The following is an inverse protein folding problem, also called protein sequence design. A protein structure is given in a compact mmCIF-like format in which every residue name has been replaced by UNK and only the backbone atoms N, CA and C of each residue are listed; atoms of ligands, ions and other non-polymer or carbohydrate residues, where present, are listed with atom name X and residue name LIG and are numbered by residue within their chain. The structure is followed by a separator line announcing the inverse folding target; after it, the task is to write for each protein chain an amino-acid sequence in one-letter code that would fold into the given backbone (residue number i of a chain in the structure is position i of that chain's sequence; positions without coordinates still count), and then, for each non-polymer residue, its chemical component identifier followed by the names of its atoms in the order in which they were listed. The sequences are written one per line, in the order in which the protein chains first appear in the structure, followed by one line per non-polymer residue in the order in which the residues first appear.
data_IF_017314812295
#
_entry.id   IF_017314812295
#
_cell.length_a   1.000
_cell.length_b   1.000
_cell.length_c   1.000
_cell.angle_alpha   90.00
_cell.angle_beta   90.00
_cell.angle_gamma   90.00
#
_symmetry.space_group_name_H-M   'P 1'
#
loop_
_entity.id
_entity.type
_entity.pdbx_description
1 polymer ?
#
# COMPACT_ATOMS: atom_id res chain seq x y z
N UNK A 1 -3.38 -13.79 9.54
CA UNK A 1 -2.90 -14.77 10.62
C UNK A 1 -1.33 -15.03 10.46
N UNK A 2 -1.07 -14.98 11.31
CA UNK A 2 0.34 -14.73 11.34
C UNK A 2 1.22 -15.80 12.73
N UNK A 3 2.42 -15.98 12.38
CA UNK A 3 3.12 -16.23 14.31
C UNK A 3 4.25 -15.14 14.47
N UNK A 4 3.69 -15.19 15.61
CA UNK A 4 4.95 -14.20 16.71
C UNK A 4 5.18 -14.90 17.62
N UNK A 5 6.42 -14.72 18.29
CA UNK A 5 6.90 -15.55 19.27
C UNK A 5 6.89 -16.87 19.72
N UNK A 6 6.35 -17.76 18.88
CA UNK A 6 5.98 -18.96 18.53
C UNK A 6 4.90 -19.61 18.33
N UNK A 7 3.68 -18.04 19.32
CA UNK A 7 2.28 -18.58 18.87
C UNK A 7 1.52 -17.96 17.49
N UNK A 8 0.74 -18.52 17.49
CA UNK A 8 -0.67 -17.74 16.15
C UNK A 8 -1.33 -16.69 16.76
N UNK A 9 -1.13 -15.74 16.06
CA UNK A 9 -1.61 -14.94 16.11
C UNK A 9 -2.96 -14.36 14.89
N UNK A 10 -4.05 -13.85 15.28
CA UNK A 10 -5.31 -13.42 14.78
C UNK A 10 -6.05 -12.07 15.60
N UNK A 11 -5.65 -11.33 14.37
CA UNK A 11 -6.04 -10.11 14.64
C UNK A 11 -6.94 -9.73 13.37
N UNK A 12 -8.15 -8.81 14.06
CA UNK A 12 -9.09 -8.39 12.69
C UNK A 12 -8.18 -6.83 12.25
N UNK A 13 -8.12 -6.74 11.30
CA UNK A 13 -7.23 -5.74 10.06
C UNK A 13 -8.39 -5.51 8.68
N UNK A 14 -8.16 -4.82 8.40
CA UNK A 14 -8.13 -3.86 7.25
C UNK A 14 -7.64 -3.92 5.70
N UNK A 15 -8.18 -4.56 4.65
CA UNK A 15 -7.14 -5.02 3.94
C UNK A 15 -7.53 -2.81 2.66
N UNK A 16 -6.75 -2.75 2.77
CA UNK A 16 -6.31 -1.39 1.58
C UNK A 16 -5.55 -1.88 0.51
N UNK A 17 -5.71 -1.10 -0.87
CA UNK A 17 -5.49 -1.14 -1.74
C UNK A 17 -5.85 0.13 -2.42
N UNK A 18 -4.00 0.51 -2.50
CA UNK A 18 -4.28 2.23 -2.58
C UNK A 18 -3.28 2.37 -4.16
N UNK A 19 -3.98 3.25 -4.90
CA UNK A 19 -3.52 3.29 -6.42
C UNK A 19 -2.47 4.77 -6.50
N UNK A 20 -1.60 4.55 -7.35
CA UNK A 20 -0.12 5.73 -7.07
C UNK A 20 0.15 5.57 -8.52
N UNK A 21 1.27 7.00 -8.80
CA UNK A 21 2.08 6.72 -9.90
C UNK A 21 3.52 5.88 -8.97
N UNK A 22 4.03 5.16 -9.73
CA UNK A 22 5.55 4.88 -9.49
C UNK A 22 6.79 5.71 -9.08
N UNK A 23 6.54 7.37 -9.23
CA UNK A 23 7.54 8.18 -9.17
C UNK A 23 6.79 8.84 -7.77
N UNK A 24 5.46 8.36 -7.22
CA UNK A 24 5.55 8.39 -5.68
C UNK A 24 5.17 7.57 -4.71
N UNK A 25 5.91 6.21 -5.42
CA UNK A 25 5.85 5.23 -4.32
C UNK A 25 6.78 5.19 -2.77
N UNK A 26 8.05 5.56 -3.02
CA UNK A 26 8.93 5.77 -2.09
C UNK A 26 8.37 6.87 -1.10
N UNK A 27 7.72 7.77 -1.28
CA UNK A 27 7.08 8.62 -0.78
C UNK A 27 5.60 8.16 -0.48
N UNK A 28 4.92 7.81 -0.84
CA UNK A 28 3.46 7.09 0.11
C UNK A 28 3.95 5.97 0.67
N UNK A 29 4.84 5.05 0.60
CA UNK A 29 5.38 3.90 1.42
C UNK A 29 5.92 4.61 3.05
N UNK A 30 6.96 5.75 2.71
CA UNK A 30 7.51 6.26 3.93
C UNK A 30 6.27 7.19 4.64
N UNK A 31 5.35 7.46 4.35
CA UNK A 31 4.42 8.40 5.04
C UNK A 31 3.45 7.15 5.69
N UNK A 32 3.01 6.13 4.91
CA UNK A 32 2.51 5.05 5.51
C UNK A 32 3.14 4.44 6.90
N UNK A 33 4.46 3.84 6.45
CA UNK A 33 5.11 3.70 7.34
C UNK A 33 5.38 4.48 9.01
N UNK A 34 5.35 5.83 8.50
CA UNK A 34 5.45 6.70 10.08
C UNK A 34 4.09 6.94 10.29
N UNK A 35 3.13 6.89 9.95
CA UNK A 35 1.44 7.23 10.16
C UNK A 35 0.92 5.72 10.67
N UNK A 36 1.54 4.56 10.44
CA UNK A 36 0.73 3.31 10.96
C UNK A 36 1.03 3.23 12.16
N UNK A 37 -0.11 2.71 13.15
CA UNK A 37 0.49 2.21 14.56
C UNK A 37 1.43 0.91 14.90
N UNK A 38 1.90 0.10 13.68
CA UNK A 38 2.65 -0.87 13.75
C UNK A 38 4.07 -0.99 13.52
N UNK A 39 5.06 -1.80 14.25
CA UNK A 39 6.37 -1.21 13.81
C UNK A 39 6.90 -1.83 12.46
N UNK A 40 6.04 -2.65 12.03
CA UNK A 40 6.30 -3.44 10.87
C UNK A 40 4.80 -3.77 10.28
N UNK A 41 4.34 -2.69 9.44
CA UNK A 41 3.34 -3.08 8.72
C UNK A 41 3.61 -3.33 7.26
N UNK A 42 2.67 -4.21 7.01
CA UNK A 42 2.76 -4.71 5.98
C UNK A 42 2.07 -3.86 4.69
N UNK A 43 3.51 -3.36 4.12
CA UNK A 43 3.29 -2.35 3.12
C UNK A 43 3.93 -2.92 1.48
N UNK A 44 3.14 -3.86 0.51
CA UNK A 44 3.76 -4.21 -0.32
C UNK A 44 3.52 -3.25 -1.28
N UNK A 45 3.99 -3.30 -3.06
CA UNK A 45 4.29 -3.09 -3.83
C UNK A 45 3.88 -3.73 -5.27
N UNK A 46 2.70 -3.84 -5.98
CA UNK A 46 2.33 -4.64 -7.16
C UNK A 46 2.00 -4.15 -8.61
N UNK A 47 3.01 -4.38 -9.30
CA UNK A 47 3.03 -3.73 -10.46
C UNK A 47 1.74 -3.47 -11.80
N UNK A 48 1.16 -2.82 -12.03
CA UNK A 48 0.56 -2.52 -12.84
C UNK A 48 0.68 -2.78 -14.56
N UNK A 49 0.34 -3.57 -15.39
CA UNK A 49 1.37 -3.58 -16.56
C UNK A 49 0.55 -3.04 -17.58
N UNK A 50 -1.23 -2.69 -17.16
CA UNK A 50 -1.87 -2.38 -18.17
C UNK A 50 -3.46 -1.97 -17.03
N UNK A 51 -4.19 -1.20 -17.74
CA UNK A 51 -5.37 -0.61 -17.38
C UNK A 51 -6.66 -0.03 -18.35
N UNK A 52 -7.46 0.59 -17.74
CA UNK A 52 -8.00 1.50 -18.70
C UNK A 52 -7.69 3.34 -18.82
N UNK A 53 -7.27 3.76 -20.72
CA UNK A 53 -6.23 4.75 -20.49
C UNK A 53 -7.09 6.03 -19.85
N UNK A 54 -8.42 6.09 -19.55
CA UNK A 54 -9.07 7.48 -18.90
C UNK A 54 -8.38 7.10 -17.79
N UNK A 55 -9.07 6.17 -16.84
CA UNK A 55 -8.46 5.77 -15.74
C UNK A 55 -7.25 6.43 -15.00
N UNK A 56 -6.10 5.52 -15.83
CA UNK A 56 -4.91 5.79 -15.68
C UNK A 56 -4.52 7.31 -16.08
N UNK A 57 -5.07 8.12 -17.06
CA UNK A 57 -5.12 9.28 -16.75
C UNK A 57 -5.55 10.64 -15.66
N UNK A 58 -6.79 9.69 -15.56
CA UNK A 58 -7.19 10.31 -14.13
C UNK A 58 -6.87 10.21 -12.51
N UNK A 59 -5.88 8.84 -12.59
CA UNK A 59 -5.20 8.82 -11.74
C UNK A 59 -3.72 9.52 -11.56
N UNK A 60 -2.95 9.64 -12.61
CA UNK A 60 -2.04 10.70 -12.76
C UNK A 60 -2.16 12.21 -12.52
N UNK A 61 -3.17 12.46 -13.04
CA UNK A 61 -3.55 13.74 -13.26
C UNK A 61 -4.31 14.32 -11.53
N UNK A 62 -4.36 13.73 -10.94
CA UNK A 62 -4.90 13.33 -9.02
C UNK A 62 -3.76 13.32 -8.19
N UNK A 63 -2.56 13.23 -8.96
CA UNK A 63 -1.58 13.37 -7.92
C UNK A 63 -0.69 14.43 -8.64
N UNK A 64 -1.05 15.62 -9.39
CA UNK A 64 -0.62 16.95 -9.96
C UNK A 64 -0.57 17.73 -8.98
#
# INVERSE_FOLDING_TARGET
MYYWEGKLEQEYEVQMILKSERSHQEALLSFLKQHHPYQTPELLVLPVHAGDKDYLSWLNASLR
#
